data_IF_373893134578
#
_entry.id   IF_373893134578
#
_cell.length_a   1.000
_cell.length_b   1.000
_cell.length_c   1.000
_cell.angle_alpha   90.00
_cell.angle_beta   90.00
_cell.angle_gamma   90.00
#
_symmetry.space_group_name_H-M   'P 1'
#
loop_
_entity.id
_entity.type
_entity.pdbx_description
1 polymer ?
#
# COMPACT_ATOMS: atom_id res chain seq x y z
N UNK A 1 -1.00 -6.60 9.24
CA UNK A 1 -0.90 -7.43 7.95
C UNK A 1 -1.83 -7.13 7.21
N UNK A 2 -1.48 -7.00 5.67
CA UNK A 2 -2.18 -6.76 4.23
C UNK A 2 -3.08 -7.74 3.54
N UNK A 3 -4.67 -8.04 4.22
CA UNK A 3 -5.39 -9.31 3.50
C UNK A 3 -5.53 -8.98 2.19
N UNK A 4 -5.40 -8.00 1.41
CA UNK A 4 -5.94 -7.67 -0.01
C UNK A 4 -4.69 -7.44 -0.55
N UNK A 5 -3.64 -7.51 -0.18
CA UNK A 5 -2.17 -7.33 -0.57
C UNK A 5 -1.62 -8.91 -1.36
N UNK A 6 -1.15 -9.08 -2.62
CA UNK A 6 -1.04 -9.99 -2.87
C UNK A 6 -0.06 -10.70 -2.67
N UNK A 7 0.58 -12.09 -2.06
CA UNK A 7 1.04 -12.81 -0.68
C UNK A 7 2.94 -12.41 -1.75
N UNK A 8 3.26 -11.87 -2.96
CA UNK A 8 4.24 -11.67 -3.43
C UNK A 8 4.83 -10.22 -3.10
N UNK A 9 3.81 -9.50 -2.10
CA UNK A 9 4.03 -7.93 -2.30
C UNK A 9 4.95 -7.65 -0.68
N UNK A 10 6.01 -6.77 -1.38
CA UNK A 10 6.88 -6.43 -0.19
C UNK A 10 6.85 -4.64 -0.18
N UNK A 11 7.43 -3.80 0.68
CA UNK A 11 7.54 -2.89 0.90
C UNK A 11 8.60 -2.21 2.09
N UNK A 12 8.91 -0.91 1.58
CA UNK A 12 9.87 -0.33 2.29
C UNK A 12 9.04 0.72 3.64
N UNK A 13 9.05 0.83 4.83
CA UNK A 13 8.08 1.35 5.46
C UNK A 13 9.27 2.39 6.15
N UNK A 14 9.02 4.13 6.64
CA UNK A 14 8.74 4.44 6.49
C UNK A 14 8.68 5.61 8.34
N UNK A 15 9.03 6.34 8.48
CA UNK A 15 8.42 7.46 9.85
C UNK A 15 6.99 7.84 9.58
N UNK A 16 5.74 8.05 10.02
CA UNK A 16 4.43 8.40 9.83
C UNK A 16 3.70 8.11 8.73
N UNK A 17 3.81 6.68 9.12
CA UNK A 17 3.36 5.95 7.13
C UNK A 17 3.51 6.26 5.99
N UNK A 18 5.19 6.32 5.62
CA UNK A 18 5.57 6.77 4.17
C UNK A 18 5.65 5.59 3.89
N UNK A 19 5.29 4.94 2.61
CA UNK A 19 6.02 3.31 2.44
C UNK A 19 6.07 3.42 0.32
N UNK A 20 6.40 2.58 0.60
CA UNK A 20 6.69 2.23 -1.01
C UNK A 20 6.38 0.88 -0.62
N UNK A 21 5.40 0.23 -1.82
CA UNK A 21 4.96 -0.85 -1.72
C UNK A 21 4.43 -1.45 -3.19
N UNK A 22 5.30 -2.89 -3.07
CA UNK A 22 5.84 -3.27 -4.52
C UNK A 22 4.72 -4.36 -4.86
N UNK A 23 4.24 -4.96 -6.03
CA UNK A 23 2.93 -6.12 -6.47
C UNK A 23 3.82 -6.44 -7.85
N UNK A 24 4.61 -7.41 -7.96
CA UNK A 24 5.37 -7.60 -8.73
C UNK A 24 3.97 -8.34 -9.81
N UNK A 25 3.42 -9.31 -9.27
CA UNK A 25 2.28 -10.28 -10.00
C UNK A 25 1.41 -9.16 -10.69
N UNK A 26 1.50 -7.78 -10.56
CA UNK A 26 0.55 -6.71 -10.92
C UNK A 26 1.16 -5.65 -11.56
N UNK A 27 2.63 -5.78 -11.96
CA UNK A 27 3.71 -5.15 -12.08
C UNK A 27 3.52 -3.21 -11.72
N UNK A 28 3.13 -3.26 -10.16
CA UNK A 28 2.77 -2.34 -9.78
C UNK A 28 3.29 -1.91 -8.41
N UNK A 29 3.50 -0.50 -8.26
CA UNK A 29 4.26 0.22 -7.60
C UNK A 29 3.35 1.19 -6.68
N UNK A 30 3.39 1.42 -5.44
CA UNK A 30 2.16 2.28 -4.82
C UNK A 30 3.34 2.91 -4.20
N UNK A 31 3.07 4.41 -3.54
CA UNK A 31 3.83 5.41 -2.88
C UNK A 31 2.98 6.12 -2.04
N UNK A 32 3.29 6.41 -0.96
CA UNK A 32 2.68 7.16 -0.01
C UNK A 32 3.89 8.52 0.37
N UNK A 33 3.34 9.23 0.53
CA UNK A 33 4.24 10.41 1.40
C UNK A 33 3.27 10.54 2.73
N UNK A 34 4.23 10.09 3.49
CA UNK A 34 3.92 10.24 5.01
C UNK A 34 3.12 11.55 5.38
N UNK A 35 2.69 11.80 5.93
CA UNK A 35 2.35 12.81 7.35
C UNK A 35 1.59 12.78 8.25
N UNK A 36 1.29 11.35 9.11
CA UNK A 36 0.42 10.82 9.76
C UNK A 36 0.73 10.72 11.32
N UNK A 37 0.17 11.79 11.55
CA UNK A 37 0.28 12.29 13.16
C UNK A 37 -0.05 11.10 13.95
N UNK A 38 -1.71 10.81 13.33
CA UNK A 38 -2.60 9.92 14.15
C UNK A 38 -2.63 8.76 12.76
N UNK A 39 -2.27 7.39 13.41
CA UNK A 39 -1.80 6.37 13.00
C UNK A 39 -3.51 5.20 12.51
N UNK A 40 -4.52 5.85 13.33
CA UNK A 40 -5.27 5.26 12.93
C UNK A 40 -6.80 6.11 11.83
N UNK A 41 -6.12 7.04 11.46
CA UNK A 41 -6.40 7.86 10.39
C UNK A 41 -6.20 7.48 8.70
N UNK A 42 -5.53 6.16 8.82
CA UNK A 42 -4.90 5.64 7.73
C UNK A 42 -4.60 4.09 7.94
N UNK A 43 -5.61 3.66 6.29
CA UNK A 43 -5.80 2.09 6.39
C UNK A 43 -4.67 1.77 5.07
N UNK A 44 -3.61 1.41 4.95
CA UNK A 44 -3.33 0.70 4.30
C UNK A 44 -3.56 -0.74 2.80
N UNK A 45 -4.46 -1.41 3.80
CA UNK A 45 -4.97 -2.27 3.29
C UNK A 45 -5.90 -1.83 2.15
N UNK A 46 -7.22 -1.02 2.59
CA UNK A 46 -7.72 -0.29 1.80
C UNK A 46 -7.46 0.33 0.80
N UNK A 47 -6.32 1.02 0.88
CA UNK A 47 -5.61 1.99 -0.34
C UNK A 47 -5.35 0.64 -1.35
N UNK A 48 -4.68 -0.37 -0.97
CA UNK A 48 -4.23 -1.60 -1.73
C UNK A 48 -5.25 -1.78 -2.68
N UNK A 49 -6.47 -1.87 -2.10
CA UNK A 49 -7.70 -2.71 -2.74
C UNK A 49 -8.10 -1.70 -3.57
N UNK A 50 -8.37 -0.63 -3.01
CA UNK A 50 -9.41 0.08 -3.89
C UNK A 50 -8.23 0.83 -5.44
N UNK A 51 -6.38 1.02 -5.07
CA UNK A 51 -5.59 0.76 -6.35
C UNK A 51 -6.10 -0.24 -6.99
N UNK A 52 -5.81 -1.40 -6.98
CA UNK A 52 -5.56 -2.56 -7.50
C UNK A 52 -7.27 -3.08 -8.07
N UNK A 53 -8.48 -2.08 -7.66
CA UNK A 53 -10.03 -2.13 -8.29
C UNK A 53 -9.88 -1.38 -9.68
N UNK A 54 -9.05 -0.10 -9.54
CA UNK A 54 -8.94 1.15 -10.41
C UNK A 54 -8.12 0.61 -11.57
N UNK A 55 -7.57 0.00 -11.42
CA UNK A 55 -6.21 -0.40 -12.39
C UNK A 55 -6.93 -1.76 -13.03
N UNK A 56 -6.58 -1.80 -14.49
CA UNK A 56 -6.80 -2.83 -15.38
C UNK A 56 -6.31 -4.42 -15.33
N UNK A 57 -6.68 -5.18 -15.10
CA UNK A 57 -5.76 -6.60 -15.21
C UNK A 57 -4.78 -6.56 -16.18
#
# INVERSE_FOLDING_TARGET
MWPHAPGDAYAAQGFQEQKVIVIPTRGLVLVRFGATADRSAWDTDAFILDVIRALPG
#
